data_IF_787201148011
#
_entry.id   IF_787201148011
#
_cell.length_a   1.000
_cell.length_b   1.000
_cell.length_c   1.000
_cell.angle_alpha   90.00
_cell.angle_beta   90.00
_cell.angle_gamma   90.00
#
_symmetry.space_group_name_H-M   'P 1'
#
loop_
_entity.id
_entity.type
_entity.pdbx_description
1 polymer ?
#
# COMPACT_ATOMS: atom_id res chain seq x y z
N UNK A 1 8.49 -30.91 -43.63
CA UNK A 1 7.14 -29.92 -42.23
C UNK A 1 5.62 -29.87 -42.79
N UNK A 2 4.90 -31.08 -41.87
CA UNK A 2 3.74 -31.82 -42.79
C UNK A 2 2.63 -30.65 -42.10
N UNK A 3 1.95 -30.66 -43.45
CA UNK A 3 0.73 -29.71 -43.35
C UNK A 3 -0.36 -29.97 -42.31
N UNK A 4 -0.44 -31.01 -41.68
CA UNK A 4 -0.53 -30.68 -40.26
C UNK A 4 -0.33 -29.86 -38.80
N UNK A 5 1.51 -29.44 -39.69
CA UNK A 5 1.69 -28.17 -38.32
C UNK A 5 1.25 -26.49 -39.32
N UNK A 6 0.70 -26.44 -40.31
CA UNK A 6 0.63 -25.49 -40.83
C UNK A 6 -1.01 -24.95 -40.67
N UNK A 7 -2.21 -26.38 -40.04
CA UNK A 7 -3.02 -26.32 -39.69
C UNK A 7 -3.14 -25.94 -38.41
N UNK A 8 -2.27 -26.38 -37.26
CA UNK A 8 -2.05 -26.68 -36.02
C UNK A 8 -2.06 -24.93 -35.71
N UNK A 9 -0.92 -24.42 -36.56
CA UNK A 9 -0.57 -22.92 -36.27
C UNK A 9 -1.50 -22.25 -36.97
N UNK A 10 -2.54 -22.27 -37.84
CA UNK A 10 -3.69 -21.60 -38.14
C UNK A 10 -4.97 -21.47 -37.60
N UNK A 11 -4.82 -22.78 -36.41
CA UNK A 11 -6.18 -22.98 -35.49
C UNK A 11 -5.54 -22.41 -34.20
N UNK A 12 -4.59 -21.97 -34.00
CA UNK A 12 -4.02 -21.10 -32.44
C UNK A 12 -3.76 -19.81 -32.97
N UNK A 13 -3.93 -19.44 -33.97
CA UNK A 13 -4.06 -17.85 -34.65
C UNK A 13 -5.78 -17.25 -34.70
N UNK A 14 -6.33 -18.32 -34.16
CA UNK A 14 -7.74 -17.47 -33.42
C UNK A 14 -7.54 -16.41 -32.56
N UNK A 15 -6.95 -16.04 -31.92
CA UNK A 15 -6.15 -15.26 -31.04
C UNK A 15 -7.42 -13.53 -31.58
N UNK A 16 -8.98 -13.86 -30.61
CA UNK A 16 -9.59 -12.45 -30.85
C UNK A 16 -8.90 -11.45 -30.95
N UNK A 17 -8.92 -10.30 -31.13
CA UNK A 17 -7.68 -9.29 -30.69
C UNK A 17 -8.39 -8.39 -29.19
N UNK A 18 -7.57 -8.66 -28.54
CA UNK A 18 -8.19 -8.62 -26.99
C UNK A 18 -7.85 -7.22 -26.62
N UNK A 19 -8.86 -6.31 -26.17
CA UNK A 19 -9.04 -5.13 -25.54
C UNK A 19 -8.03 -4.23 -25.06
N UNK A 20 -7.52 -3.13 -24.92
CA UNK A 20 -6.14 -2.95 -24.19
C UNK A 20 -6.28 -3.18 -22.53
N UNK A 21 -7.94 -3.17 -22.26
CA UNK A 21 -8.09 -3.46 -20.82
C UNK A 21 -7.75 -5.31 -20.44
N UNK A 22 -8.24 -6.10 -21.46
CA UNK A 22 -8.40 -7.53 -20.97
C UNK A 22 -6.59 -7.65 -21.39
N UNK A 23 -6.04 -7.01 -22.26
CA UNK A 23 -4.57 -7.67 -22.10
C UNK A 23 -4.21 -7.15 -20.86
N UNK A 24 -4.33 -5.66 -20.52
CA UNK A 24 -4.02 -5.08 -18.97
C UNK A 24 -3.70 -6.57 -17.88
N UNK A 25 -5.38 -6.57 -17.83
CA UNK A 25 -5.50 -7.66 -16.80
C UNK A 25 -4.81 -9.16 -17.11
N UNK A 26 -4.66 -9.53 -18.08
CA UNK A 26 -3.98 -11.17 -18.25
C UNK A 26 -2.26 -10.57 -17.75
N UNK A 27 -1.78 -9.58 -18.05
CA UNK A 27 -0.45 -9.12 -17.53
C UNK A 27 -0.60 -9.00 -16.35
N UNK A 28 -1.43 -8.41 -15.65
CA UNK A 28 -1.89 -7.91 -13.88
C UNK A 28 -1.47 -9.27 -13.59
N UNK A 29 -2.15 -10.20 -14.16
CA UNK A 29 -2.76 -11.88 -13.69
C UNK A 29 -1.51 -12.05 -13.13
N UNK A 30 -0.21 -11.92 -13.94
CA UNK A 30 0.68 -12.99 -14.94
C UNK A 30 1.82 -12.62 -13.80
N UNK A 31 2.01 -11.23 -13.89
CA UNK A 31 3.10 -10.48 -13.73
C UNK A 31 2.46 -9.58 -12.48
N UNK A 32 1.53 -9.62 -11.89
CA UNK A 32 1.71 -8.28 -10.53
C UNK A 32 1.91 -7.17 -10.99
N UNK A 33 1.70 -6.29 -12.28
CA UNK A 33 2.37 -5.23 -12.34
C UNK A 33 1.34 -3.89 -11.26
N UNK A 34 2.44 -3.10 -11.16
CA UNK A 34 1.28 -1.94 -10.63
C UNK A 34 0.51 -1.47 -11.17
N UNK A 35 -0.20 -0.04 -11.05
CA UNK A 35 -1.25 0.44 -11.76
C UNK A 35 -0.70 1.43 -12.43
N UNK A 36 -0.10 1.89 -11.71
CA UNK A 36 1.26 3.22 -12.86
C UNK A 36 1.75 2.55 -14.53
N UNK A 37 2.42 1.08 -14.33
CA UNK A 37 2.71 0.27 -14.89
C UNK A 37 1.70 0.10 -16.17
N UNK A 38 0.68 -0.56 -15.78
CA UNK A 38 -0.40 -0.90 -16.38
C UNK A 38 -0.75 0.03 -17.35
N UNK A 39 -1.38 1.64 -16.95
CA UNK A 39 -1.82 2.68 -17.40
C UNK A 39 -0.45 3.44 -18.24
N UNK A 40 0.40 2.91 -18.41
CA UNK A 40 1.53 3.39 -19.12
C UNK A 40 1.52 2.67 -20.62
N UNK A 41 1.58 1.37 -20.12
CA UNK A 41 1.38 0.01 -21.08
C UNK A 41 0.34 -0.37 -22.37
N UNK A 42 -1.03 -0.12 -21.55
CA UNK A 42 -1.95 -0.44 -22.30
C UNK A 42 -2.56 0.63 -22.41
N UNK A 43 -2.12 1.71 -22.26
CA UNK A 43 -2.77 3.01 -22.44
C UNK A 43 -4.70 3.01 -21.97
N UNK A 44 -4.55 2.47 -20.96
CA UNK A 44 -6.05 2.33 -20.32
C UNK A 44 -5.92 3.59 -19.23
N UNK A 45 -7.04 3.96 -18.89
CA UNK A 45 -7.36 4.84 -17.86
C UNK A 45 -6.48 4.34 -16.29
N UNK A 46 -5.97 5.61 -15.66
CA UNK A 46 -5.27 5.17 -14.23
C UNK A 46 -6.51 4.72 -13.57
N UNK A 47 -7.88 5.27 -13.21
CA UNK A 47 -9.35 4.66 -12.83
C UNK A 47 -9.38 2.98 -12.89
N UNK A 48 -9.40 2.49 -13.97
CA UNK A 48 -9.33 1.10 -14.49
C UNK A 48 -8.10 0.16 -14.04
N UNK A 49 -6.87 1.00 -14.59
CA UNK A 49 -5.16 0.19 -13.47
C UNK A 49 -5.64 0.02 -12.36
N UNK A 50 -5.81 0.91 -11.10
CA UNK A 50 -6.12 1.15 -10.49
C UNK A 50 -7.64 -0.25 -9.65
N UNK A 51 -8.06 -0.09 -10.42
CA UNK A 51 -9.65 -1.60 -10.72
C UNK A 51 -8.98 -2.34 -10.57
N UNK A 52 -8.09 -3.31 -11.92
CA UNK A 52 -7.39 -4.57 -11.97
C UNK A 52 -6.56 -4.72 -10.95
N UNK A 53 -5.64 -3.94 -10.39
CA UNK A 53 -4.63 -4.21 -8.68
C UNK A 53 -5.20 -4.28 -8.13
N UNK A 54 -6.84 -3.36 -7.75
CA UNK A 54 -7.76 -3.70 -6.42
C UNK A 54 -8.54 -5.21 -6.32
N UNK A 55 -8.63 -5.60 -7.93
CA UNK A 55 -9.58 -6.36 -7.68
C UNK A 55 -8.51 -7.97 -7.74
N UNK A 56 -7.22 -7.90 -7.75
CA UNK A 56 -6.63 -9.03 -7.36
C UNK A 56 -6.01 -9.16 -6.21
N UNK A 57 -6.83 -10.75 -6.00
CA UNK A 57 -6.67 -11.50 -4.62
C UNK A 57 -5.86 -10.86 -3.98
N UNK A 58 -4.23 -11.20 -4.56
CA UNK A 58 -3.19 -11.33 -4.27
C UNK A 58 -2.40 -9.80 -4.28
N UNK A 59 -3.15 -8.97 -4.71
CA UNK A 59 -2.50 -7.66 -4.46
C UNK A 59 -3.53 -6.49 -3.21
N UNK A 60 -4.93 -7.36 -3.40
CA UNK A 60 -5.67 -6.32 -2.78
C UNK A 60 -5.50 -6.41 -1.13
N UNK A 61 -4.63 -7.58 -0.23
CA UNK A 61 -4.56 -7.99 0.61
C UNK A 61 -3.74 -7.17 0.87
N UNK A 62 -2.61 -6.46 0.13
CA UNK A 62 -1.72 -5.16 -0.02
C UNK A 62 -2.54 -3.96 0.54
N UNK A 63 -3.68 -4.04 1.54
CA UNK A 63 -4.16 -2.82 0.93
C UNK A 63 -3.88 -1.12 1.50
N UNK A 64 -4.42 -0.20 1.67
CA UNK A 64 -3.61 0.81 1.78
C UNK A 64 -3.33 1.07 3.10
N UNK A 65 -2.04 1.02 3.46
CA UNK A 65 -0.97 0.94 4.25
C UNK A 65 -1.41 2.05 6.15
N UNK A 66 -1.42 1.38 6.76
CA UNK A 66 -1.46 1.89 8.01
C UNK A 66 -3.43 1.85 8.19
N UNK A 67 -4.23 1.28 8.74
CA UNK A 67 -5.59 1.02 8.91
C UNK A 67 -6.29 2.65 9.29
N UNK A 68 -7.03 2.77 8.86
CA UNK A 68 -8.05 4.13 9.95
C UNK A 68 -7.54 4.13 11.11
N UNK A 69 -7.09 3.51 12.16
CA UNK A 69 -7.51 3.58 13.36
C UNK A 69 -6.68 4.45 13.96
N UNK A 70 -6.99 5.60 14.69
CA UNK A 70 -6.91 6.77 15.50
C UNK A 70 -5.83 6.36 16.88
N UNK A 71 -4.91 7.05 17.26
CA UNK A 71 -4.61 6.84 18.43
C UNK A 71 -5.61 6.40 19.77
N UNK A 72 -5.72 5.57 20.85
CA UNK A 72 -6.70 5.64 21.73
C UNK A 72 -6.02 6.73 22.41
N UNK A 73 -7.15 7.35 23.07
CA UNK A 73 -7.03 8.11 24.44
C UNK A 73 -7.92 7.71 25.50
N UNK A 74 -7.25 7.97 27.09
CA UNK A 74 -8.13 7.63 27.92
C UNK A 74 -9.35 8.38 28.28
N UNK A 75 -10.43 8.10 28.38
CA UNK A 75 -11.72 8.58 28.68
C UNK A 75 -11.73 9.65 29.89
N UNK A 76 -10.79 9.30 30.70
CA UNK A 76 -10.77 10.22 32.39
C UNK A 76 -9.59 10.27 32.69
N UNK A 77 -9.12 11.23 33.48
CA UNK A 77 -7.42 11.52 34.22
C UNK A 77 -7.25 10.08 34.53
N UNK A 78 -5.50 10.06 34.81
CA UNK A 78 -4.78 8.76 34.96
C UNK A 78 -5.36 7.52 34.58
N UNK A 79 -6.15 7.16 33.38
CA UNK A 79 -6.10 6.05 32.38
C UNK A 79 -5.52 5.36 31.42
N UNK A 80 -4.64 6.51 30.70
CA UNK A 80 -4.21 6.13 29.73
C UNK A 80 -2.83 7.26 29.62
N UNK A 81 -1.23 7.04 30.00
CA UNK A 81 -0.07 7.75 29.45
C UNK A 81 0.07 7.25 28.17
N UNK A 82 0.84 8.43 27.39
CA UNK A 82 1.62 7.84 25.95
C UNK A 82 2.82 8.58 26.62
N UNK A 83 3.93 7.77 26.42
CA UNK A 83 5.76 8.08 26.68
C UNK A 83 6.41 7.76 24.97
N UNK A 84 7.03 9.46 25.09
CA UNK A 84 8.26 8.72 24.22
C UNK A 84 9.12 10.04 24.40
N UNK A 85 10.91 9.78 23.94
CA UNK A 85 11.98 10.59 23.98
C UNK A 85 12.28 11.12 23.26
N UNK A 86 11.99 12.47 23.47
CA UNK A 86 12.81 13.64 22.08
C UNK A 86 13.94 14.60 22.15
N UNK A 87 15.04 14.44 21.08
CA UNK A 87 15.94 15.14 21.47
C UNK A 87 15.83 16.60 21.67
N UNK A 88 16.66 17.14 22.49
CA UNK A 88 16.82 18.26 22.69
C UNK A 88 18.19 18.98 22.59
N UNK A 89 19.06 19.36 21.70
CA UNK A 89 20.64 19.31 21.37
C UNK A 89 21.03 20.28 22.51
N UNK A 90 20.57 21.31 23.00
CA UNK A 90 20.97 22.17 23.90
C UNK A 90 21.11 21.82 25.04
N UNK A 91 20.79 20.59 25.75
CA UNK A 91 20.95 20.24 27.40
C UNK A 91 22.51 18.78 27.23
N UNK A 92 23.14 18.82 26.31
CA UNK A 92 24.27 18.40 25.81
C UNK A 92 24.34 16.96 25.82
N UNK A 93 24.80 16.52 27.49
CA UNK A 93 24.61 15.44 27.45
C UNK A 93 23.10 14.83 27.85
N UNK A 94 22.67 15.99 28.62
CA UNK A 94 21.36 15.45 28.90
C UNK A 94 20.07 15.56 27.87
N UNK A 95 20.59 15.45 26.70
CA UNK A 95 19.75 15.78 25.10
C UNK A 95 18.55 15.00 24.91
N UNK A 96 18.62 13.32 25.83
CA UNK A 96 17.70 12.24 26.15
C UNK A 96 16.34 13.28 26.96
N UNK A 97 15.03 13.71 26.36
CA UNK A 97 14.32 14.00 26.99
C UNK A 97 13.04 13.08 27.25
N UNK A 98 13.09 12.48 28.39
CA UNK A 98 11.61 11.29 28.61
C UNK A 98 10.57 12.36 28.70
N UNK A 99 9.74 12.10 27.92
CA UNK A 99 8.24 13.02 27.94
C UNK A 99 7.16 12.13 27.99
N UNK A 100 5.92 12.55 29.10
CA UNK A 100 4.97 11.41 29.59
C UNK A 100 3.76 12.37 29.80
N UNK A 101 2.95 11.98 28.68
CA UNK A 101 1.67 13.13 28.58
C UNK A 101 0.26 11.67 29.17
N UNK A 102 -0.42 12.17 29.52
CA UNK A 102 -1.77 12.21 30.18
C UNK A 102 -3.21 12.08 28.97
N UNK A 103 -3.48 11.11 28.11
CA UNK A 103 -3.97 11.01 27.01
C UNK A 103 -5.13 12.06 27.43
N UNK A 104 -5.89 12.05 28.59
CA UNK A 104 -7.40 12.99 28.93
C UNK A 104 -7.12 14.43 28.90
N UNK A 105 -6.60 14.78 30.06
CA UNK A 105 -6.34 16.21 30.66
C UNK A 105 -5.55 16.50 30.10
N UNK A 106 -4.05 16.04 29.32
CA UNK A 106 -3.30 17.01 28.59
C UNK A 106 -1.46 17.48 29.83
N UNK A 107 -1.54 16.53 31.16
CA UNK A 107 -0.92 16.34 31.80
C UNK A 107 0.37 16.02 31.34
N UNK A 108 1.64 16.73 31.36
CA UNK A 108 2.79 16.29 30.60
C UNK A 108 3.77 15.94 32.28
N UNK A 109 4.73 15.44 31.86
CA UNK A 109 5.80 15.35 32.86
C UNK A 109 7.23 15.03 31.88
N UNK A 110 8.31 15.61 32.01
CA UNK A 110 9.20 15.87 31.26
C UNK A 110 10.66 15.76 31.83
N UNK A 111 11.79 14.49 31.78
CA UNK A 111 12.81 14.84 32.65
C UNK A 111 13.64 14.25 31.62
N UNK A 112 15.17 15.19 31.85
CA UNK A 112 16.45 15.58 31.16
C UNK A 112 17.17 14.23 31.53
N UNK A 113 17.82 13.62 30.97
CA UNK A 113 19.02 12.40 31.57
C UNK A 113 20.54 12.42 30.19
#
# INVERSE_FOLDING_TARGET
LGKGNDIADQLVSVTVPLNEFQQARMAHDTFHQNARGLHKQFRISLTDARGIVKSCPVCSQRGPGLGMGVNPRGLGPNEVWQMDVTHVPSFGKLKYVHVTIDTFSGFIWATAQ
#
